data_IF_311314410063
#
_entry.id   IF_311314410063
#
_cell.length_a   1.000
_cell.length_b   1.000
_cell.length_c   1.000
_cell.angle_alpha   90.00
_cell.angle_beta   90.00
_cell.angle_gamma   90.00
#
_symmetry.space_group_name_H-M   'P 1'
#
loop_
_entity.id
_entity.type
_entity.pdbx_description
1 polymer ?
#
# COMPACT_ATOMS: atom_id res chain seq x y z
N UNK A 1 18.44 23.55 6.13
CA UNK A 1 16.86 22.86 7.26
C UNK A 1 16.20 21.84 6.15
N UNK A 2 15.48 21.29 6.41
CA UNK A 2 14.94 20.28 6.14
C UNK A 2 13.49 21.16 5.56
N UNK A 3 12.87 20.89 4.23
CA UNK A 3 11.61 21.40 4.38
C UNK A 3 10.36 21.06 4.60
N UNK A 4 9.17 21.17 5.23
CA UNK A 4 8.24 20.60 5.57
C UNK A 4 7.92 19.80 5.05
N UNK A 5 7.93 19.99 3.88
CA UNK A 5 7.76 18.98 2.29
C UNK A 5 8.76 17.60 2.45
N UNK A 6 9.72 17.61 3.03
CA UNK A 6 10.99 16.71 3.41
C UNK A 6 10.60 15.91 4.29
N UNK A 7 10.35 16.48 5.76
CA UNK A 7 9.64 15.85 6.58
C UNK A 7 8.38 14.62 6.44
N UNK A 8 7.45 15.16 5.54
CA UNK A 8 6.27 14.35 5.34
C UNK A 8 6.80 13.37 4.49
N UNK A 9 7.56 13.45 3.36
CA UNK A 9 7.97 12.72 2.28
C UNK A 9 8.84 11.57 3.75
N UNK A 10 9.51 11.84 4.59
CA UNK A 10 10.54 10.42 5.10
C UNK A 10 9.20 9.81 5.72
N UNK A 11 8.41 10.77 6.69
CA UNK A 11 7.39 9.98 7.35
C UNK A 11 6.14 8.99 6.64
N UNK A 12 6.03 9.84 5.60
CA UNK A 12 5.16 8.37 4.78
C UNK A 12 5.72 7.27 4.05
N UNK A 13 7.01 7.55 4.15
CA UNK A 13 7.67 6.44 3.47
C UNK A 13 7.88 5.35 4.44
N UNK A 14 8.20 6.34 5.79
CA UNK A 14 8.51 5.13 7.28
C UNK A 14 6.96 4.37 7.52
N UNK A 15 6.03 5.36 7.31
CA UNK A 15 4.79 4.82 7.34
C UNK A 15 4.11 3.44 6.50
N UNK A 16 4.38 3.99 4.97
CA UNK A 16 4.34 2.67 4.12
C UNK A 16 4.97 1.41 4.42
N UNK A 17 6.36 1.80 4.59
CA UNK A 17 6.88 0.71 5.12
C UNK A 17 6.68 -0.34 6.38
N UNK A 18 6.14 0.29 7.15
CA UNK A 18 5.59 0.05 8.53
C UNK A 18 4.06 -0.65 8.35
N UNK A 19 3.33 -0.04 7.57
CA UNK A 19 2.18 -0.95 6.99
C UNK A 19 2.41 -2.35 6.39
N UNK A 20 3.12 -2.33 5.51
CA UNK A 20 3.59 -2.81 4.78
C UNK A 20 4.25 -4.53 5.91
N UNK A 21 5.11 -3.89 6.83
CA UNK A 21 5.43 -4.99 7.48
C UNK A 21 4.12 -5.86 8.27
N UNK A 22 3.44 -4.71 8.49
CA UNK A 22 2.15 -5.31 9.85
C UNK A 22 1.22 -6.13 8.64
N UNK A 23 0.92 -5.88 7.86
CA UNK A 23 0.11 -6.48 6.74
C UNK A 23 1.02 -8.01 6.35
N UNK A 24 1.95 -7.61 6.20
CA UNK A 24 2.51 -9.04 5.64
C UNK A 24 2.78 -10.01 7.46
N UNK A 25 2.90 -9.35 8.42
CA UNK A 25 2.78 -10.19 9.72
C UNK A 25 1.73 -11.21 10.00
N UNK A 26 0.53 -10.34 9.43
CA UNK A 26 -0.37 -10.88 9.95
C UNK A 26 -1.39 -11.82 8.72
N UNK A 27 -0.85 -11.38 7.57
CA UNK A 27 -1.72 -12.54 6.39
C UNK A 27 -0.61 -12.88 5.52
N UNK A 28 0.70 -12.80 5.69
CA UNK A 28 1.48 -12.92 5.08
C UNK A 28 2.53 -11.89 3.86
N UNK A 29 3.00 -12.12 3.40
CA UNK A 29 4.34 -10.81 2.74
C UNK A 29 3.58 -11.00 1.24
N UNK A 30 2.73 -11.32 0.41
CA UNK A 30 1.98 -11.32 -0.70
C UNK A 30 0.67 -11.48 -0.47
N UNK A 31 0.21 -11.00 -1.78
CA UNK A 31 -1.28 -11.76 -2.53
C UNK A 31 -1.21 -11.81 -3.98
N UNK A 32 -2.20 -12.94 -4.25
CA UNK A 32 -2.15 -13.19 -5.57
C UNK A 32 -3.37 -12.66 -6.08
N UNK A 33 -3.62 -11.99 -7.01
CA UNK A 33 -4.77 -11.15 -7.73
C UNK A 33 -4.09 -10.88 -9.12
N UNK A 34 -4.92 -10.59 -10.17
CA UNK A 34 -4.85 -10.48 -11.29
C UNK A 34 -3.73 -11.49 -12.32
N UNK A 35 -3.69 -12.70 -12.02
CA UNK A 35 -2.72 -13.37 -12.14
C UNK A 35 -1.20 -13.39 -12.12
N UNK A 36 -1.34 -12.35 -10.93
CA UNK A 36 0.05 -12.60 -10.29
C UNK A 36 0.28 -12.40 -8.97
N UNK A 37 1.58 -12.55 -8.58
CA UNK A 37 1.67 -12.16 -6.82
C UNK A 37 2.10 -10.56 -6.63
N UNK A 38 1.45 -9.93 -5.30
CA UNK A 38 2.00 -8.67 -5.72
C UNK A 38 2.40 -8.53 -4.14
N UNK A 39 3.26 -7.81 -3.84
CA UNK A 39 3.26 -7.55 -1.94
C UNK A 39 2.24 -6.16 -1.74
N UNK A 40 2.10 -5.87 -0.40
CA UNK A 40 0.80 -5.50 -0.40
C UNK A 40 1.31 -3.46 -0.64
N UNK A 41 2.16 -3.27 -0.69
CA UNK A 41 1.82 -1.95 -1.43
C UNK A 41 1.98 -1.67 -2.72
N UNK A 42 2.37 -3.02 -3.61
CA UNK A 42 1.70 -2.67 -5.03
C UNK A 42 0.37 -3.21 -4.54
N UNK A 43 -0.62 -3.91 -4.36
CA UNK A 43 -1.54 -4.53 -4.17
C UNK A 43 -2.11 -3.17 -3.71
N UNK A 44 -2.00 -2.47 -3.08
CA UNK A 44 -2.64 -0.90 -2.74
C UNK A 44 -2.94 0.06 -3.93
N UNK A 45 -1.63 -0.15 -4.40
CA UNK A 45 -1.01 0.72 -6.28
C UNK A 45 -2.26 0.21 -7.15
N UNK A 46 -2.60 -1.04 -7.56
CA UNK A 46 -3.73 -1.75 -7.89
C UNK A 46 -4.85 -1.11 -7.92
N UNK A 47 -5.32 -1.31 -6.59
CA UNK A 47 -6.38 -1.29 -6.00
C UNK A 47 -6.83 0.28 -6.52
N UNK A 48 -6.16 1.26 -6.40
CA UNK A 48 -6.23 2.89 -6.44
C UNK A 48 -5.95 3.24 -7.82
N UNK A 49 -5.04 2.84 -8.35
CA UNK A 49 -4.42 3.27 -10.03
C UNK A 49 -4.60 2.85 -11.09
N UNK A 50 -4.71 1.40 -10.55
CA UNK A 50 -4.35 -0.04 -12.04
C UNK A 50 -3.51 -0.32 -11.94
N UNK A 51 -3.40 -1.61 -13.08
CA UNK A 51 -2.55 -2.29 -13.00
C UNK A 51 -1.06 -2.39 -13.68
N UNK A 52 -0.78 -0.72 -13.89
CA UNK A 52 0.10 0.29 -15.22
C UNK A 52 1.30 0.91 -13.87
N UNK A 53 2.60 0.19 -13.51
CA UNK A 53 3.13 0.77 -12.80
C UNK A 53 3.36 2.52 -12.94
N UNK A 54 3.49 2.63 -14.42
CA UNK A 54 4.10 4.28 -14.40
C UNK A 54 3.57 5.36 -14.19
N UNK A 55 1.66 4.75 -13.77
CA UNK A 55 1.07 6.28 -12.88
C UNK A 55 1.17 5.99 -11.20
N UNK A 56 1.74 5.02 -10.75
CA UNK A 56 1.81 4.71 -9.47
C UNK A 56 2.48 6.36 -8.74
N UNK A 57 1.65 6.45 -7.73
CA UNK A 57 2.83 7.89 -6.64
C UNK A 57 3.92 7.05 -6.39
N UNK A 58 4.83 7.93 -5.62
CA UNK A 58 5.85 8.00 -5.03
C UNK A 58 5.31 7.55 -3.09
N UNK A 59 4.43 8.37 -3.33
CA UNK A 59 3.67 8.56 -1.51
C UNK A 59 2.49 8.56 -1.83
N UNK A 60 1.82 7.93 -0.46
CA UNK A 60 0.15 7.34 -0.65
C UNK A 60 0.00 9.09 0.17
N UNK A 61 -1.71 9.04 -0.59
CA UNK A 61 -2.44 10.32 -0.48
C UNK A 61 -3.24 9.93 0.83
N UNK A 62 -4.11 11.16 1.51
CA UNK A 62 -5.01 10.33 2.66
C UNK A 62 -5.95 9.66 2.42
N UNK A 63 -6.41 9.22 1.14
CA UNK A 63 -7.69 8.75 0.33
C UNK A 63 -6.63 7.36 0.31
N UNK A 64 -5.69 6.71 0.18
CA UNK A 64 -4.53 5.75 -0.16
C UNK A 64 -4.39 5.12 1.47
N UNK A 65 -4.11 5.72 2.46
CA UNK A 65 -3.78 5.62 3.88
C UNK A 65 -5.32 5.08 4.76
N UNK A 66 -6.32 5.82 3.76
CA UNK A 66 -7.74 5.14 4.41
C UNK A 66 -8.03 3.59 4.21
N UNK A 67 -7.47 3.67 2.81
CA UNK A 67 -8.17 2.05 2.29
C UNK A 67 -7.13 1.37 2.85
N UNK A 68 -5.91 1.55 3.17
CA UNK A 68 -4.90 0.69 3.62
C UNK A 68 -5.41 0.98 5.35
N UNK A 69 -5.79 1.15 5.97
CA UNK A 69 -6.73 1.15 7.14
C UNK A 69 -7.63 0.12 7.27
N UNK A 70 -8.67 0.64 6.50
CA UNK A 70 -9.38 -0.61 6.15
C UNK A 70 -9.25 -2.13 5.84
N UNK A 71 -8.04 -2.02 4.79
CA UNK A 71 -7.60 -3.79 4.85
C UNK A 71 -6.40 -4.03 5.70
N UNK A 72 -6.14 -3.33 6.77
CA UNK A 72 -5.49 -3.81 8.69
C UNK A 72 -6.94 -4.60 9.07
N UNK A 73 -7.76 -4.16 8.94
CA UNK A 73 -9.16 -4.86 9.32
C UNK A 73 -9.59 -6.10 9.30
N UNK A 74 -8.48 -6.52 7.61
CA UNK A 74 -9.30 -7.50 6.97
C UNK A 74 -10.19 -7.66 6.12
N UNK A 75 -11.01 -6.17 5.60
CA UNK A 75 -12.00 -5.88 4.85
C UNK A 75 -11.05 -5.35 3.31
N UNK A 76 -10.73 -6.60 2.38
CA UNK A 76 -10.25 -6.61 1.16
C UNK A 76 -11.23 -6.46 -0.17
N UNK A 77 -10.78 -5.83 -1.36
CA UNK A 77 -11.68 -6.25 -2.61
C UNK A 77 -11.13 -7.87 -3.05
N UNK A 78 -12.29 -8.49 -3.49
CA UNK A 78 -12.73 -9.54 -3.95
C UNK A 78 -11.51 -10.30 -5.01
N UNK A 79 -10.31 -9.12 -5.50
CA UNK A 79 -9.74 -9.67 -6.18
C UNK A 79 -8.63 -10.17 -5.60
N UNK A 80 -8.30 -9.47 -4.51
CA UNK A 80 -6.96 -10.38 -3.36
C UNK A 80 -7.35 -11.70 -2.99
N UNK A 81 -6.67 -12.77 -3.08
CA UNK A 81 -6.49 -13.85 -2.43
C UNK A 81 -5.31 -13.76 -2.05
N UNK A 82 -5.06 -14.88 -0.49
CA UNK A 82 -4.61 -14.76 0.09
C UNK A 82 -4.17 -16.41 0.43
#
# INVERSE_FOLDING_TARGET
MPTEDSFTKIANSWWISGWIDRMAAHWGSQVLGHGRSWDWGQALCVNQYGLEPNDWPDDPSDADIKVAEIWEEGDWPEWIKI
#
